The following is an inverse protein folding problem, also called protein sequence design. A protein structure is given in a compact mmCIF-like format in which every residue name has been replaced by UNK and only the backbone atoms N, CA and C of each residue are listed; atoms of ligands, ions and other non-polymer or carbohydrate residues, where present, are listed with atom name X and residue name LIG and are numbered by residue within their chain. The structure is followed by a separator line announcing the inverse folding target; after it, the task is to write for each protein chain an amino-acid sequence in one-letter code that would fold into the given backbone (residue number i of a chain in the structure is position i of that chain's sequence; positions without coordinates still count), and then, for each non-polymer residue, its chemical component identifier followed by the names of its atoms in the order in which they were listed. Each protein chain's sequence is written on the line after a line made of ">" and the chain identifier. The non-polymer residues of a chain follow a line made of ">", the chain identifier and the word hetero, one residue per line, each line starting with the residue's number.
data_IF_176881263614
#
_entry.id   IF_176881263614
#
_cell.length_a   1.000
_cell.length_b   1.000
_cell.length_c   1.000
_cell.angle_alpha   90.00
_cell.angle_beta   90.00
_cell.angle_gamma   90.00
#
_symmetry.space_group_name_H-M   'P 1'
#
loop_
_entity.id
_entity.type
_entity.pdbx_description
1 polymer ?
#
# COMPACT_ATOMS: atom_id res chain seq x y z
N UNK A 1 -23.93 -5.65 14.52
CA UNK A 1 -24.34 -6.47 15.41
C UNK A 1 -23.09 -6.60 16.56
N UNK A 2 -23.73 -5.91 17.79
CA UNK A 2 -23.34 -5.44 19.11
C UNK A 2 -23.36 -6.27 19.80
N UNK A 3 -22.40 -6.60 20.25
CA UNK A 3 -22.04 -8.23 20.95
C UNK A 3 -21.67 -7.70 22.09
N UNK A 4 -22.61 -7.19 23.61
CA UNK A 4 -22.40 -6.75 24.95
C UNK A 4 -21.60 -7.54 26.00
N UNK A 5 -20.42 -7.36 26.12
CA UNK A 5 -19.56 -8.22 27.18
C UNK A 5 -20.47 -7.24 28.25
N UNK A 6 -20.95 -8.25 29.22
CA UNK A 6 -21.62 -7.89 30.65
C UNK A 6 -20.52 -7.97 31.47
N UNK A 7 -19.38 -8.44 31.16
CA UNK A 7 -18.24 -8.26 32.51
C UNK A 7 -17.26 -6.89 32.74
N UNK A 8 -17.41 -6.27 31.87
CA UNK A 8 -16.34 -4.87 31.69
C UNK A 8 -16.78 -3.48 31.82
N UNK A 9 -18.06 -3.54 31.68
CA UNK A 9 -18.68 -1.97 31.24
C UNK A 9 -18.06 -1.36 29.71
N UNK A 10 -16.96 -1.73 29.66
CA UNK A 10 -16.57 -1.02 28.59
C UNK A 10 -16.80 -1.28 27.11
N UNK A 11 -17.35 0.19 26.22
CA UNK A 11 -17.80 -0.55 25.01
C UNK A 11 -16.44 -1.13 24.41
N UNK A 12 -16.54 -2.46 23.67
CA UNK A 12 -15.40 -2.85 23.08
C UNK A 12 -15.89 -2.02 21.95
N UNK A 13 -14.63 -1.26 21.41
CA UNK A 13 -14.82 -1.14 20.21
C UNK A 13 -14.08 -2.10 18.91
N UNK A 14 -15.45 -1.74 17.88
CA UNK A 14 -14.84 -3.29 17.06
C UNK A 14 -13.56 -3.41 16.28
N UNK A 15 -12.61 -4.12 16.98
CA UNK A 15 -11.49 -4.42 16.05
C UNK A 15 -12.30 -4.45 14.57
N UNK A 16 -11.27 -4.10 13.76
CA UNK A 16 -11.69 -4.55 12.48
C UNK A 16 -10.79 -5.33 12.14
N UNK A 17 -10.50 -6.47 12.01
CA UNK A 17 -9.94 -8.09 11.43
C UNK A 17 -9.10 -7.40 10.26
N UNK A 18 -8.13 -6.73 9.70
CA UNK A 18 -7.88 -7.11 8.51
C UNK A 18 -7.24 -8.33 8.10
N UNK A 19 -7.71 -8.85 7.45
CA UNK A 19 -7.80 -10.19 6.49
C UNK A 19 -7.03 -10.01 5.02
N UNK A 20 -6.69 -11.50 4.84
CA UNK A 20 -5.88 -11.32 3.47
C UNK A 20 -6.02 -10.34 2.11
N UNK A 21 -7.77 -10.54 2.22
CA UNK A 21 -8.69 -9.63 0.94
C UNK A 21 -8.72 -8.47 1.12
N UNK A 22 -8.34 -8.39 2.62
CA UNK A 22 -8.19 -6.62 2.79
C UNK A 22 -6.94 -5.90 1.96
N UNK A 23 -5.62 -6.62 2.41
CA UNK A 23 -4.51 -6.17 1.95
C UNK A 23 -4.57 -6.36 0.44
N UNK A 24 -5.11 -7.67 -0.55
CA UNK A 24 -5.31 -6.74 -1.89
C UNK A 24 -6.01 -6.07 -2.27
N UNK A 25 -7.19 -5.51 -1.36
CA UNK A 25 -7.98 -3.96 -1.53
C UNK A 25 -6.98 -2.47 -1.46
N UNK A 26 -6.45 -2.82 -0.66
CA UNK A 26 -5.70 -1.93 -0.04
C UNK A 26 -4.62 -1.42 -1.15
N UNK A 27 -3.92 -2.26 -1.56
CA UNK A 27 -2.84 -2.15 -2.65
C UNK A 27 -3.14 -1.73 -3.98
N UNK A 28 -4.58 -2.30 -4.51
CA UNK A 28 -5.13 -1.71 -5.22
C UNK A 28 -5.80 -0.71 -5.62
N UNK A 29 -6.87 0.24 -4.36
CA UNK A 29 -6.75 1.46 -3.58
C UNK A 29 -5.50 2.12 -3.55
N UNK A 30 -4.64 1.82 -3.15
CA UNK A 30 -3.11 2.70 -3.21
C UNK A 30 -2.82 3.55 -4.60
N UNK A 31 -2.58 1.88 -5.30
CA UNK A 31 -2.17 2.26 -6.88
C UNK A 31 -3.05 2.84 -7.92
N UNK A 32 -4.37 2.79 -7.13
CA UNK A 32 -5.62 3.89 -8.15
C UNK A 32 -5.50 5.45 -7.47
N UNK A 33 -5.20 5.46 -5.96
CA UNK A 33 -4.99 6.74 -5.61
C UNK A 33 -3.67 7.38 -6.69
N UNK A 34 -2.35 7.01 -6.62
CA UNK A 34 -1.32 7.22 -6.74
C UNK A 34 -1.09 7.43 -8.67
N UNK A 35 -2.26 6.68 -9.23
CA UNK A 35 -2.53 6.79 -10.58
C UNK A 35 -3.37 8.05 -10.87
N UNK A 36 -4.13 8.42 -9.83
CA UNK A 36 -4.96 9.65 -10.20
C UNK A 36 -3.80 10.99 -9.80
N UNK A 37 -2.91 10.90 -8.55
CA UNK A 37 -2.22 11.93 -8.38
C UNK A 37 -1.19 12.17 -8.77
N UNK A 38 -0.99 11.04 -10.09
CA UNK A 38 0.65 11.05 -10.50
C UNK A 38 1.51 12.52 -10.51
N UNK A 39 0.80 13.57 -11.23
CA UNK A 39 0.87 14.72 -11.96
C UNK A 39 1.10 15.86 -10.70
N UNK A 40 0.18 15.59 -9.68
CA UNK A 40 0.25 16.62 -8.40
C UNK A 40 1.73 16.01 -7.54
N UNK A 41 1.71 14.68 -7.78
CA UNK A 41 2.87 14.33 -6.92
C UNK A 41 4.33 14.36 -7.66
N UNK A 42 4.02 14.71 -9.27
CA UNK A 42 5.36 14.97 -9.80
C UNK A 42 6.16 16.81 -9.32
N UNK A 43 4.83 17.37 -9.00
CA UNK A 43 5.24 18.73 -8.95
C UNK A 43 5.33 18.83 -7.41
N UNK A 44 5.53 18.23 -6.57
CA UNK A 44 5.42 18.10 -4.84
C UNK A 44 7.13 18.30 -4.54
N UNK A 45 7.99 17.41 -5.34
CA UNK A 45 9.16 17.36 -4.98
C UNK A 45 9.64 18.51 -5.79
N UNK A 46 10.26 19.72 -4.77
CA UNK A 46 10.81 20.66 -5.48
C UNK A 46 12.19 21.24 -4.86
N UNK A 47 13.17 20.47 -4.12
CA UNK A 47 14.29 20.23 -4.18
C UNK A 47 15.33 19.19 -4.98
N UNK A 48 16.67 19.72 -5.01
CA UNK A 48 16.96 21.16 -5.33
C UNK A 48 16.72 21.94 -6.71
N UNK A 49 15.84 20.73 -7.58
CA UNK A 49 15.15 20.82 -9.24
C UNK A 49 14.95 20.41 -9.21
N UNK A 50 13.27 20.55 -9.64
CA UNK A 50 12.77 19.34 -10.01
C UNK A 50 12.78 18.45 -11.04
N UNK A 51 13.21 17.34 -10.64
CA UNK A 51 13.05 16.87 -12.00
C UNK A 51 12.18 15.85 -12.35
N UNK A 52 10.45 16.18 -11.98
CA UNK A 52 9.18 16.00 -12.39
C UNK A 52 8.90 14.66 -12.54
N UNK A 53 9.53 13.52 -11.82
CA UNK A 53 9.26 12.41 -11.88
C UNK A 53 9.29 11.48 -10.63
N UNK A 54 8.98 11.99 -9.33
CA UNK A 54 8.45 11.15 -8.11
C UNK A 54 7.17 10.69 -7.93
N UNK A 55 5.83 11.04 -8.72
CA UNK A 55 4.93 10.48 -8.86
C UNK A 55 4.82 9.07 -9.83
N UNK A 56 5.97 9.21 -11.12
CA UNK A 56 6.13 8.37 -11.86
C UNK A 56 6.56 7.39 -11.32
N UNK A 57 8.06 7.48 -10.15
CA UNK A 57 8.80 6.84 -9.53
C UNK A 57 8.24 5.94 -8.74
N UNK A 58 7.47 6.79 -8.11
CA UNK A 58 6.35 6.11 -7.04
C UNK A 58 5.65 5.02 -7.35
N UNK A 59 4.71 5.37 -8.75
CA UNK A 59 3.98 4.92 -9.37
C UNK A 59 4.38 3.20 -10.01
N UNK A 60 5.34 3.41 -10.17
CA UNK A 60 6.41 2.59 -10.82
C UNK A 60 6.31 1.08 -10.01
N UNK A 61 7.31 1.62 -8.62
CA UNK A 61 7.30 0.81 -7.71
C UNK A 61 6.04 0.14 -7.51
N UNK A 62 5.32 0.63 -7.00
CA UNK A 62 3.87 0.28 -6.47
C UNK A 62 3.48 -0.77 -7.34
N UNK A 63 4.00 -0.48 -9.08
CA UNK A 63 3.66 -1.14 -10.32
C UNK A 63 4.26 -2.64 -9.53
N UNK A 64 5.34 -2.93 -9.72
CA UNK A 64 6.41 -3.75 -9.34
C UNK A 64 5.85 -4.68 -7.98
N UNK A 65 5.39 -3.75 -7.08
CA UNK A 65 4.65 -4.41 -5.78
C UNK A 65 3.75 -5.08 -5.99
N UNK A 66 2.63 -4.47 -6.96
CA UNK A 66 1.69 -5.32 -6.74
C UNK A 66 2.07 -6.69 -8.15
N UNK A 67 2.90 -6.62 -8.83
CA UNK A 67 3.55 -7.62 -9.76
C UNK A 67 4.02 -8.67 -8.91
N UNK A 68 4.48 -8.32 -7.53
CA UNK A 68 5.04 -9.42 -6.71
C UNK A 68 3.75 -10.15 -5.89
N UNK A 69 2.68 -9.43 -5.49
CA UNK A 69 1.87 -9.76 -4.85
C UNK A 69 1.03 -10.84 -5.81
N UNK A 70 0.80 -10.25 -7.10
CA UNK A 70 -0.06 -10.90 -7.99
C UNK A 70 0.69 -12.86 -7.90
N UNK A 71 1.65 -12.42 -7.58
CA UNK A 71 2.62 -13.84 -7.41
C UNK A 71 2.38 -15.30 -6.67
N UNK A 72 1.50 -14.75 -5.26
CA UNK A 72 1.07 -15.23 -4.20
C UNK A 72 0.43 -16.05 -4.82
N UNK A 73 0.35 -17.47 -3.97
CA UNK A 73 -0.34 -18.62 -4.33
C UNK A 73 -1.42 -18.72 -2.76
N UNK A 74 -0.68 -18.56 -1.68
CA UNK A 74 -1.66 -18.47 -0.40
C UNK A 74 -0.83 -16.99 0.62
N UNK A 75 -2.27 -16.28 0.65
CA UNK A 75 -1.95 -14.55 1.09
C UNK A 75 -1.93 -15.10 2.60
N UNK A 76 -0.96 -14.10 3.18
CA UNK A 76 -1.23 -14.08 4.83
C UNK A 76 -0.66 -12.82 4.92
N UNK A 77 -0.40 -12.54 6.00
CA UNK A 77 -0.21 -10.78 6.49
C UNK A 77 1.93 -10.92 6.14
N UNK A 78 2.27 -12.07 6.44
CA UNK A 78 3.73 -12.32 6.41
C UNK A 78 4.25 -12.45 4.71
N UNK A 79 3.30 -12.94 4.22
CA UNK A 79 3.94 -13.25 2.81
C UNK A 79 3.65 -12.13 1.79
N UNK A 80 2.37 -11.20 2.40
CA UNK A 80 2.07 -9.91 1.72
C UNK A 80 2.83 -9.09 1.72
N UNK A 81 3.46 -8.79 3.28
CA UNK A 81 4.55 -8.28 3.54
C UNK A 81 5.90 -8.12 2.79
N UNK A 82 6.30 -9.79 2.95
CA UNK A 82 7.81 -10.02 2.10
C UNK A 82 7.56 -9.77 0.94
N UNK A 83 6.75 -10.36 0.27
CA UNK A 83 6.44 -9.64 -1.53
C UNK A 83 6.64 -8.23 -1.95
N UNK A 84 5.44 -7.72 -0.77
CA UNK A 84 5.60 -6.22 -1.38
C UNK A 84 7.33 -5.73 -0.95
N UNK A 85 7.53 -5.74 0.04
CA UNK A 85 8.99 -5.44 0.35
C UNK A 85 10.36 -5.69 -0.87
N UNK A 86 10.16 -7.38 -0.96
CA UNK A 86 10.88 -7.33 -2.25
C UNK A 86 10.17 -6.72 -3.28
N UNK A 87 9.06 -6.65 -3.58
CA UNK A 87 8.63 -6.00 -5.12
C UNK A 87 9.33 -4.69 -5.09
N UNK A 88 9.19 -3.71 -3.64
CA UNK A 88 9.09 -2.38 -3.69
C UNK A 88 10.86 -2.39 -4.51
N UNK A 89 11.73 -3.03 -3.15
CA UNK A 89 13.23 -2.87 -3.60
C UNK A 89 13.67 -3.20 -4.83
N UNK A 90 13.49 -4.43 -5.73
CA UNK A 90 13.97 -5.13 -6.91
C UNK A 90 12.69 -3.84 -8.30
N UNK A 91 11.79 -2.87 -7.51
CA UNK A 91 11.03 -2.37 -8.62
C UNK A 91 11.41 -1.04 -8.57
N UNK A 92 12.21 -0.29 -7.66
CA UNK A 92 12.11 1.36 -6.86
C UNK A 92 12.89 1.51 -8.18
N UNK A 93 12.14 3.11 -8.36
CA UNK A 93 12.89 4.03 -9.26
C UNK A 93 13.27 5.17 -8.53
N UNK A 94 13.87 5.98 -9.19
CA UNK A 94 14.97 6.96 -9.14
C UNK A 94 14.60 7.05 -7.14
N UNK A 95 14.44 7.95 -6.68
CA UNK A 95 15.03 8.21 -4.98
C UNK A 95 13.49 8.05 -4.17
N UNK A 96 12.68 8.16 -5.27
CA UNK A 96 11.38 8.10 -4.62
C UNK A 96 10.62 6.56 -4.40
N UNK A 97 11.11 6.05 -4.78
CA UNK A 97 10.65 4.15 -5.21
C UNK A 97 12.05 3.39 -4.13
#
# INVERSE_FOLDING_TARGET
>A
MNIYNFKTGINMTMLYEINNQDLKKVIDIILENFKENEEKINVLNVFPVPDGDTGTNMLLTLKAINEELLKLKNFSVKSVLEKASFGALMGARGNSG
#
